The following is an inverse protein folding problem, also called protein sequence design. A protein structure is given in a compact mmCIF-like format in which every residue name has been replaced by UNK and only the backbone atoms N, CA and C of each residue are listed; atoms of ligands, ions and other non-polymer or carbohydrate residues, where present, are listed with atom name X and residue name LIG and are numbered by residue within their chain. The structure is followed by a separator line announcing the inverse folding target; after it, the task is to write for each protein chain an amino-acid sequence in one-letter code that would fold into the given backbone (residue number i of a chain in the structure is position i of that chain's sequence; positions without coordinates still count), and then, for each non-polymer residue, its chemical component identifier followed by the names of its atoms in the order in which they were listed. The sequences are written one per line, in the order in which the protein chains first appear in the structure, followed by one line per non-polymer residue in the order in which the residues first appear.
data_IF_410753379047
#
_entry.id   IF_410753379047
#
_cell.length_a   1.000
_cell.length_b   1.000
_cell.length_c   1.000
_cell.angle_alpha   90.00
_cell.angle_beta   90.00
_cell.angle_gamma   90.00
#
_symmetry.space_group_name_H-M   'P 1'
#
loop_
_entity.id
_entity.type
_entity.pdbx_description
1 polymer ?
#
# COMPACT_ATOMS: atom_id res chain seq x y z
N UNK A 1 -55.95 -17.08 31.14
CA UNK A 1 -55.37 -15.59 31.40
C UNK A 1 -53.83 -15.56 31.49
N UNK A 2 -53.17 -16.36 30.56
CA UNK A 2 -51.79 -15.71 30.25
C UNK A 2 -51.13 -15.23 29.08
N UNK A 3 -52.32 -14.72 28.29
CA UNK A 3 -51.86 -13.80 27.09
C UNK A 3 -51.56 -12.55 26.81
N UNK A 4 -51.90 -12.00 27.99
CA UNK A 4 -51.77 -10.64 28.00
C UNK A 4 -50.35 -10.02 28.66
N UNK A 5 -49.40 -10.88 29.62
CA UNK A 5 -48.30 -10.61 30.41
C UNK A 5 -47.75 -10.82 29.11
N UNK A 6 -47.76 -11.92 28.44
CA UNK A 6 -46.89 -12.26 27.19
C UNK A 6 -46.79 -11.22 26.36
N UNK A 7 -47.55 -10.63 25.37
CA UNK A 7 -47.65 -9.84 24.55
C UNK A 7 -47.12 -8.37 25.37
N UNK A 8 -47.01 -7.73 26.76
CA UNK A 8 -46.27 -6.78 27.24
C UNK A 8 -45.20 -6.91 27.02
N UNK A 9 -44.75 -8.20 27.08
CA UNK A 9 -43.32 -9.06 27.58
C UNK A 9 -42.35 -8.80 26.31
N UNK A 10 -43.01 -8.71 25.00
CA UNK A 10 -42.55 -8.82 23.68
C UNK A 10 -42.53 -7.93 23.36
N UNK A 11 -44.09 -7.03 23.45
CA UNK A 11 -43.45 -5.26 23.38
C UNK A 11 -42.14 -4.68 23.96
N UNK A 12 -42.17 -5.03 24.84
CA UNK A 12 -41.19 -3.97 25.96
C UNK A 12 -39.42 -4.54 25.45
N UNK A 13 -39.51 -6.21 25.10
CA UNK A 13 -38.63 -6.68 24.39
C UNK A 13 -38.19 -5.87 22.75
N UNK A 14 -39.02 -5.30 22.19
CA UNK A 14 -39.21 -5.27 20.84
C UNK A 14 -38.49 -3.35 21.04
N UNK A 15 -39.29 -2.84 22.00
CA UNK A 15 -38.73 -1.20 22.93
C UNK A 15 -37.37 -1.29 22.73
N UNK A 16 -37.22 -2.64 23.63
CA UNK A 16 -35.85 -2.22 24.07
C UNK A 16 -34.60 -2.77 23.18
N UNK A 17 -35.06 -3.67 21.79
CA UNK A 17 -34.04 -3.91 20.85
C UNK A 17 -34.19 -2.90 19.92
N UNK A 18 -34.86 -2.14 19.11
CA UNK A 18 -35.04 -0.76 18.43
C UNK A 18 -34.24 0.08 19.17
N UNK A 19 -34.34 0.42 20.81
CA UNK A 19 -33.79 1.51 21.15
C UNK A 19 -32.55 1.48 21.41
N UNK A 20 -31.76 0.44 21.93
CA UNK A 20 -30.49 -0.13 21.48
C UNK A 20 -29.60 -0.04 20.59
N UNK A 21 -28.65 1.10 20.98
CA UNK A 21 -27.66 1.24 19.47
C UNK A 21 -27.14 -0.25 19.01
N UNK A 22 -27.19 -1.05 17.75
CA UNK A 22 -26.22 -1.98 18.04
C UNK A 22 -24.99 -1.74 17.39
N UNK A 23 -24.27 -2.64 18.48
CA UNK A 23 -22.94 -2.70 18.90
C UNK A 23 -22.17 -2.81 17.36
N UNK A 24 -21.23 -1.16 17.92
CA UNK A 24 -19.80 -1.30 16.93
C UNK A 24 -19.94 -2.26 15.46
N UNK A 25 -20.29 -1.31 14.67
CA UNK A 25 -20.14 -1.71 13.29
C UNK A 25 -18.63 -1.94 13.05
N UNK A 26 -18.39 -3.34 12.79
CA UNK A 26 -17.07 -3.62 12.35
C UNK A 26 -16.08 -2.98 11.38
N UNK A 27 -15.04 -1.94 12.37
CA UNK A 27 -14.21 -1.31 11.12
C UNK A 27 -13.37 -2.11 10.54
N UNK A 28 -13.78 -1.85 8.99
CA UNK A 28 -13.19 -2.14 7.93
C UNK A 28 -11.24 -2.54 8.81
N UNK A 29 -10.88 -3.37 8.14
CA UNK A 29 -9.28 -3.33 7.90
C UNK A 29 -8.88 -2.82 7.57
N UNK A 30 -7.52 -1.71 8.01
CA UNK A 30 -6.69 -0.59 7.38
C UNK A 30 -6.30 -0.94 6.08
N UNK A 31 -6.07 -0.05 5.03
CA UNK A 31 -5.28 -0.66 3.72
C UNK A 31 -4.39 -1.16 4.21
N UNK A 32 -3.68 -1.50 3.36
CA UNK A 32 -2.46 -2.28 2.92
C UNK A 32 -1.42 -1.01 3.17
N UNK A 33 0.03 -1.08 3.71
CA UNK A 33 0.99 0.11 3.32
C UNK A 33 1.32 -0.01 1.91
N UNK A 34 1.34 1.31 1.19
CA UNK A 34 1.90 1.20 0.16
C UNK A 34 3.52 1.74 0.18
N UNK A 35 4.21 1.16 -0.52
CA UNK A 35 5.19 1.29 -1.02
C UNK A 35 6.15 1.84 -2.08
N UNK A 36 7.04 2.75 -2.16
CA UNK A 36 7.32 3.47 -3.42
C UNK A 36 9.04 2.62 -3.99
N UNK A 37 9.17 1.76 -3.13
CA UNK A 37 10.61 0.90 -3.72
C UNK A 37 10.81 0.70 -5.04
N UNK A 38 9.70 0.02 -5.40
CA UNK A 38 9.60 -0.41 -7.17
C UNK A 38 9.94 0.92 -7.96
N UNK A 39 9.30 2.11 -7.50
CA UNK A 39 9.78 3.14 -8.72
C UNK A 39 11.12 4.31 -8.13
N UNK A 40 11.94 3.40 -7.06
CA UNK A 40 13.10 4.29 -6.25
C UNK A 40 14.11 2.95 -7.33
N UNK A 41 13.46 1.75 -7.27
CA UNK A 41 14.56 0.79 -8.04
C UNK A 41 14.62 1.05 -9.07
N UNK A 42 13.80 1.23 -9.72
CA UNK A 42 13.62 1.37 -11.39
C UNK A 42 14.61 2.75 -11.85
N UNK A 43 14.48 3.99 -11.38
CA UNK A 43 14.84 5.19 -11.19
C UNK A 43 16.88 4.89 -10.79
N UNK A 44 16.63 4.34 -9.81
CA UNK A 44 18.25 3.83 -9.60
C UNK A 44 18.77 3.09 -10.79
N UNK A 45 18.20 1.64 -11.38
CA UNK A 45 18.19 0.95 -12.62
C UNK A 45 18.70 2.12 -13.90
N UNK A 46 17.69 2.59 -14.23
CA UNK A 46 17.77 3.93 -15.40
C UNK A 46 18.73 4.81 -15.06
N UNK A 47 19.17 5.24 -13.83
CA UNK A 47 20.32 6.48 -13.34
C UNK A 47 22.06 5.91 -13.75
N UNK A 48 22.00 4.09 -13.29
CA UNK A 48 22.84 3.51 -13.37
C UNK A 48 23.46 3.25 -14.71
N UNK A 49 21.96 2.52 -15.48
CA UNK A 49 22.21 2.53 -16.95
C UNK A 49 23.07 3.27 -17.87
N UNK A 50 22.28 4.59 -17.48
CA UNK A 50 23.13 6.07 -17.96
C UNK A 50 24.18 6.39 -18.05
N UNK A 51 24.55 6.53 -16.51
CA UNK A 51 26.11 6.35 -15.91
C UNK A 51 27.16 5.01 -17.23
N UNK A 52 26.85 4.31 -16.95
CA UNK A 52 27.33 3.12 -17.71
C UNK A 52 27.29 3.36 -19.11
N UNK A 53 26.64 4.12 -20.08
CA UNK A 53 26.32 4.67 -21.10
C UNK A 53 27.11 5.58 -21.14
N UNK A 54 27.28 6.50 -20.25
CA UNK A 54 28.13 7.79 -20.22
C UNK A 54 29.29 7.38 -20.27
N UNK A 55 29.92 6.45 -18.92
CA UNK A 55 31.53 6.02 -18.58
C UNK A 55 31.53 5.19 -19.86
N UNK A 56 30.84 4.41 -20.80
CA UNK A 56 31.53 3.88 -22.13
C UNK A 56 31.93 4.97 -22.80
N UNK A 57 31.05 5.94 -23.26
CA UNK A 57 31.00 6.69 -24.23
C UNK A 57 32.37 7.95 -24.14
N UNK A 58 32.61 8.16 -22.80
CA UNK A 58 33.87 8.83 -22.22
C UNK A 58 35.42 7.87 -22.48
N UNK A 59 35.11 6.66 -22.11
CA UNK A 59 36.60 5.62 -21.99
C UNK A 59 37.00 5.19 -23.40
N UNK A 60 35.75 5.47 -24.26
CA UNK A 60 36.42 5.21 -25.92
C UNK A 60 37.02 6.30 -26.69
N UNK A 61 36.91 7.21 -26.77
CA UNK A 61 37.84 8.31 -27.19
C UNK A 61 39.06 8.47 -25.90
N UNK A 62 38.99 8.01 -24.88
CA UNK A 62 40.16 8.15 -24.04
C UNK A 62 41.11 7.43 -23.64
N UNK A 63 40.60 5.89 -24.24
CA UNK A 63 41.53 5.01 -24.86
C UNK A 63 42.20 5.15 -25.85
N UNK A 64 41.33 5.58 -27.04
CA UNK A 64 41.87 5.49 -28.57
C UNK A 64 43.18 6.59 -28.30
N UNK A 65 42.96 8.17 -27.71
CA UNK A 65 44.21 8.61 -27.70
C UNK A 65 45.20 9.02 -26.64
N UNK A 66 44.93 8.34 -25.94
CA UNK A 66 46.11 7.86 -25.08
C UNK A 66 47.38 6.94 -25.41
N UNK A 67 48.46 7.74 -25.39
CA UNK A 67 49.70 7.07 -25.89
C UNK A 67 50.48 6.04 -25.29
N UNK A 68 49.90 5.51 -23.74
CA UNK A 68 49.72 3.99 -23.21
C UNK A 68 48.41 3.59 -23.37
N UNK A 69 47.84 2.58 -24.49
CA UNK A 69 46.72 2.05 -24.64
C UNK A 69 46.56 1.17 -23.39
N UNK A 70 45.72 1.17 -22.79
CA UNK A 70 45.29 0.88 -21.20
C UNK A 70 44.71 -0.88 -21.74
N UNK A 71 44.71 -1.34 -22.67
CA UNK A 71 44.00 -2.62 -23.40
C UNK A 71 44.62 -2.61 -24.99
#
# INVERSE_FOLDING_TARGET
MARTPLGLAFAAALVFAVALPAGAAAQAPAPAPTSDGTSIDQGIAYLLMIVALVLTYLIHPLDASSPYKLF
#
